data_IF_694511905002
#
_entry.id   IF_694511905002
#
_cell.length_a   1.000
_cell.length_b   1.000
_cell.length_c   1.000
_cell.angle_alpha   90.00
_cell.angle_beta   90.00
_cell.angle_gamma   90.00
#
_symmetry.space_group_name_H-M   'P 1'
#
loop_
_entity.id
_entity.type
_entity.pdbx_description
1 polymer ?
#
# COMPACT_ATOMS: atom_id res chain seq x y z
N UNK A 1 -2.06 -4.62 16.27
CA UNK A 1 -1.04 -4.94 15.02
C UNK A 1 -2.16 -4.74 13.66
N UNK A 2 -2.95 -5.51 13.11
CA UNK A 2 -3.08 -5.38 11.82
C UNK A 2 -4.22 -4.16 11.15
N UNK A 3 -4.77 -3.53 12.98
CA UNK A 3 -5.53 -2.36 12.72
C UNK A 3 -4.61 -1.37 12.55
N UNK A 4 -3.93 -0.60 12.99
CA UNK A 4 -2.51 -0.24 13.36
C UNK A 4 -1.83 0.23 11.94
N UNK A 5 -1.56 -1.18 11.44
CA UNK A 5 -1.04 -1.33 9.95
C UNK A 5 -2.15 -0.66 8.79
N UNK A 6 -3.27 -1.04 8.89
CA UNK A 6 -4.17 -0.58 7.81
C UNK A 6 -4.66 0.83 8.28
N UNK A 7 -4.52 1.91 9.12
CA UNK A 7 -4.44 2.94 9.32
C UNK A 7 -3.19 3.79 9.02
N UNK A 8 -1.81 3.38 9.12
CA UNK A 8 -0.71 3.97 8.90
C UNK A 8 -0.74 3.60 7.20
N UNK A 9 -1.37 2.91 6.82
CA UNK A 9 -1.33 2.63 5.04
C UNK A 9 -2.14 3.72 4.59
N UNK A 10 -3.46 3.88 5.35
CA UNK A 10 -4.38 5.24 4.73
C UNK A 10 -4.22 5.89 5.06
N UNK A 11 -3.76 6.73 5.63
CA UNK A 11 -2.95 8.05 5.80
C UNK A 11 -1.70 8.22 4.76
N UNK A 12 -0.81 7.26 4.68
CA UNK A 12 0.16 7.17 3.61
C UNK A 12 -0.30 7.63 2.43
N UNK A 13 -1.02 6.66 1.95
CA UNK A 13 -1.75 6.55 0.55
C UNK A 13 -2.29 8.12 0.47
N UNK A 14 -3.42 8.22 1.30
CA UNK A 14 -4.15 9.59 1.17
C UNK A 14 -3.33 10.59 1.41
N UNK A 15 -1.82 10.57 1.88
CA UNK A 15 -1.07 11.93 1.71
C UNK A 15 -0.05 11.84 0.32
N UNK A 16 0.28 10.56 -0.17
CA UNK A 16 0.52 10.64 -1.32
C UNK A 16 -0.08 11.10 -2.33
N UNK A 17 -1.67 10.59 -2.52
CA UNK A 17 -2.79 11.12 -3.65
C UNK A 17 -3.20 12.52 -3.11
N UNK A 18 -2.90 13.24 -2.23
CA UNK A 18 -3.47 14.17 -1.80
C UNK A 18 -4.56 14.59 -1.46
N UNK A 19 -5.48 13.23 -0.44
CA UNK A 19 -6.95 13.34 -0.17
C UNK A 19 -7.15 14.14 0.93
N UNK A 20 -7.89 15.14 1.07
CA UNK A 20 -7.71 15.47 2.44
C UNK A 20 -8.91 14.75 3.55
N UNK A 21 -10.12 14.01 2.80
CA UNK A 21 -11.23 13.25 3.63
C UNK A 21 -10.82 11.78 3.72
N UNK A 22 -11.50 11.31 4.81
CA UNK A 22 -11.37 9.61 4.98
C UNK A 22 -12.30 9.23 3.98
N UNK A 23 -11.81 7.62 3.95
CA UNK A 23 -12.54 7.07 2.99
C UNK A 23 -12.30 7.46 1.27
N UNK A 24 -10.91 7.88 0.64
CA UNK A 24 -10.90 8.47 0.06
C UNK A 24 -10.64 7.28 -1.40
N UNK A 25 -10.83 7.58 -2.23
CA UNK A 25 -11.53 6.32 -3.49
C UNK A 25 -12.73 6.13 -3.15
N UNK A 26 -13.76 6.30 -2.41
CA UNK A 26 -15.04 5.68 -2.45
C UNK A 26 -14.86 4.81 -1.52
N UNK A 27 -13.92 4.96 -0.59
CA UNK A 27 -14.02 4.23 0.62
C UNK A 27 -12.84 3.06 0.08
N UNK A 28 -12.01 2.80 -0.97
CA UNK A 28 -10.97 2.01 -1.28
C UNK A 28 -9.83 2.20 -0.11
N UNK A 29 -9.67 3.87 0.37
CA UNK A 29 -8.19 3.83 0.93
C UNK A 29 -9.25 4.38 2.43
N UNK A 30 -9.74 3.05 2.66
CA UNK A 30 -10.27 3.11 4.54
C UNK A 30 -9.47 2.01 4.79
N UNK A 31 -9.19 2.01 6.08
CA UNK A 31 -8.62 1.14 7.03
C UNK A 31 -9.02 -0.54 6.97
N UNK A 32 -10.45 -0.20 6.89
CA UNK A 32 -11.55 -1.49 7.25
C UNK A 32 -11.89 -2.01 5.82
N UNK A 33 -11.67 -1.29 4.62
CA UNK A 33 -11.21 -1.86 3.44
C UNK A 33 -9.60 -2.19 2.95
N UNK A 34 -8.91 -1.67 3.70
CA UNK A 34 -7.62 -2.32 3.33
C UNK A 34 -7.45 -3.77 4.16
N UNK A 35 -8.20 -3.91 5.43
CA UNK A 35 -7.86 -4.95 6.06
C UNK A 35 -8.78 -6.12 5.31
N UNK A 36 -9.56 -5.77 4.53
CA UNK A 36 -10.35 -6.75 3.68
C UNK A 36 -9.42 -7.82 2.40
N UNK A 37 -9.17 -9.38 3.07
CA UNK A 37 -8.18 -9.72 1.90
C UNK A 37 -8.47 -9.30 0.17
N UNK A 38 -7.55 -8.96 -0.23
CA UNK A 38 -7.43 -9.18 -1.56
C UNK A 38 -7.36 -7.09 -1.79
N UNK A 39 -7.31 -6.13 -0.60
CA UNK A 39 -7.21 -5.26 -1.16
C UNK A 39 -5.98 -4.18 -0.98
N UNK A 40 -5.30 -4.72 -0.27
CA UNK A 40 -3.62 -4.15 0.16
C UNK A 40 -2.90 -3.77 -1.13
N UNK A 41 -2.82 -4.78 -2.07
CA UNK A 41 -1.77 -4.90 -3.27
C UNK A 41 -3.00 -3.07 -3.81
N UNK A 42 -3.94 -3.17 -3.71
CA UNK A 42 -4.48 -2.34 -4.61
C UNK A 42 -4.00 -0.62 -3.59
N UNK A 43 -4.00 -0.71 -3.17
CA UNK A 43 -3.30 0.63 -1.78
C UNK A 43 -2.40 0.98 -1.78
N UNK A 44 -1.51 -0.34 -1.99
CA UNK A 44 -0.30 0.05 -2.22
C UNK A 44 0.41 0.74 -3.85
N UNK A 45 -0.23 0.01 -4.75
CA UNK A 45 -0.02 0.28 -5.58
C UNK A 45 -0.37 2.04 -6.03
N UNK A 46 -0.97 2.22 -5.40
CA UNK A 46 -2.19 4.01 -5.55
C UNK A 46 -1.11 4.59 -4.73
N UNK A 47 -0.40 4.40 -3.43
CA UNK A 47 0.01 4.75 -2.59
C UNK A 47 1.30 5.39 -3.36
N UNK A 48 2.30 4.15 -4.13
CA UNK A 48 3.32 4.40 -5.41
C UNK A 48 2.90 5.64 -6.21
N UNK A 49 1.74 5.66 -7.31
CA UNK A 49 1.65 5.96 -8.25
C UNK A 49 2.22 7.01 -8.76
N UNK A 50 2.02 8.37 -7.78
CA UNK A 50 2.57 9.52 -7.72
C UNK A 50 4.48 9.58 -7.91
N UNK A 51 5.28 8.66 -7.48
CA UNK A 51 6.15 8.53 -7.24
C UNK A 51 6.81 7.62 -8.59
N UNK A 52 5.95 6.68 -8.77
CA UNK A 52 6.08 5.43 -9.95
C UNK A 52 6.03 6.86 -11.65
N UNK A 53 4.96 7.65 -11.18
CA UNK A 53 4.60 8.75 -12.34
C UNK A 53 5.64 10.13 -12.37
N UNK A 54 5.76 10.43 -11.62
CA UNK A 54 6.96 11.74 -11.49
C UNK A 54 8.85 11.25 -11.47
N UNK A 55 9.06 9.95 -10.44
CA UNK A 55 10.17 9.68 -10.73
C UNK A 55 11.28 9.17 -11.72
N UNK A 56 12.10 9.26 -11.09
CA UNK A 56 13.47 8.18 -12.15
C UNK A 56 13.22 7.11 -12.54
N UNK A 57 14.03 6.46 -13.01
CA UNK A 57 14.60 4.86 -13.52
C UNK A 57 14.22 4.07 -12.73
N UNK A 58 15.37 3.95 -11.18
CA UNK A 58 16.06 4.00 -10.38
C UNK A 58 14.93 3.65 -9.58
N UNK A 59 13.80 4.73 -9.19
CA UNK A 59 12.49 4.53 -8.32
C UNK A 59 11.61 3.89 -8.89
N UNK A 60 11.27 3.97 -10.18
CA UNK A 60 10.60 3.42 -10.82
C UNK A 60 10.66 1.83 -10.92
N UNK A 61 12.23 1.02 -11.20
CA UNK A 61 12.60 -0.13 -10.45
C UNK A 61 12.70 -0.70 -9.21
N UNK A 62 12.64 0.15 -8.27
CA UNK A 62 12.35 -0.24 -6.92
C UNK A 62 10.96 0.27 -6.52
N UNK A 63 10.04 0.61 -7.28
CA UNK A 63 8.84 0.50 -7.01
C UNK A 63 8.28 -0.88 -7.65
N UNK A 64 8.66 -1.11 -8.51
CA UNK A 64 8.05 -2.49 -9.55
C UNK A 64 8.66 -3.80 -8.76
N UNK A 65 10.06 -3.36 -8.21
CA UNK A 65 10.51 -4.84 -7.47
C UNK A 65 9.36 -4.98 -5.84
N UNK A 66 9.06 -3.60 -5.62
CA UNK A 66 8.52 -3.85 -4.45
C UNK A 66 6.53 -4.29 -4.43
N UNK A 67 6.19 -3.67 -5.47
CA UNK A 67 4.42 -4.07 -6.03
C UNK A 67 5.11 -5.45 -6.41
N UNK A 68 5.55 -5.90 -7.19
CA UNK A 68 6.25 -7.44 -7.50
C UNK A 68 5.94 -8.59 -6.44
N UNK A 69 7.01 -8.17 -5.13
CA UNK A 69 7.12 -9.03 -4.05
C UNK A 69 5.60 -9.14 -3.41
N UNK A 70 5.09 -8.26 -3.64
CA UNK A 70 3.70 -8.28 -2.61
C UNK A 70 2.37 -7.95 -3.42
N UNK A 71 2.61 -9.33 -4.34
CA UNK A 71 1.56 -9.24 -5.75
C UNK A 71 0.64 -10.31 -5.15
N UNK A 72 0.86 -10.85 -4.41
CA UNK A 72 0.05 -11.87 -3.72
C UNK A 72 -1.30 -11.07 -2.65
N UNK A 73 -0.65 -10.05 -2.32
CA UNK A 73 -1.91 -8.99 -1.39
C UNK A 73 -3.59 -8.68 -2.13
N UNK A 74 -3.26 -9.27 -3.72
CA UNK A 74 -4.20 -9.24 -4.25
C UNK A 74 -5.07 -10.72 -4.67
N UNK A 75 -4.79 -11.24 -4.33
CA UNK A 75 -5.41 -13.09 -4.13
C UNK A 75 -6.69 -12.63 -3.34
N UNK A 76 -7.55 -13.22 -3.77
CA UNK A 76 -8.85 -13.22 -2.85
C UNK A 76 -8.99 -14.36 -1.83
N UNK A 77 -7.93 -15.26 -2.24
CA UNK A 77 -8.26 -16.70 -1.68
C UNK A 77 -6.94 -17.15 -1.03
N UNK A 78 -6.48 -15.82 -0.46
CA UNK A 78 -5.13 -15.92 0.54
C UNK A 78 -6.10 -16.18 2.07
N UNK A 79 -5.97 -17.10 2.99
CA UNK A 79 -6.14 -16.99 4.46
C UNK A 79 -6.03 -15.39 5.25
N UNK A 80 -6.78 -14.87 5.86
CA UNK A 80 -6.96 -13.72 6.06
C UNK A 80 -5.48 -14.05 7.45
N UNK A 81 -5.35 -14.66 8.25
CA UNK A 81 -4.15 -14.27 8.85
C UNK A 81 -2.26 -14.28 8.18
N UNK A 82 -2.86 -15.12 6.82
CA UNK A 82 -1.51 -15.10 6.10
C UNK A 82 -1.52 -13.48 5.31
N UNK A 83 -2.93 -12.87 5.12
CA UNK A 83 -2.89 -11.54 4.30
C UNK A 83 -2.44 -10.54 5.24
N UNK A 84 -2.70 -10.62 6.34
CA UNK A 84 -1.84 -9.96 7.38
C UNK A 84 -0.91 -9.59 7.60
N UNK A 85 -0.03 -11.23 7.72
CA UNK A 85 1.02 -10.85 8.35
C UNK A 85 2.01 -10.37 7.19
N UNK A 86 1.58 -10.93 5.57
CA UNK A 86 2.31 -10.08 4.49
C UNK A 86 2.06 -8.57 4.34
N UNK A 87 0.43 -8.27 4.64
CA UNK A 87 0.35 -6.60 4.57
C UNK A 87 1.08 -5.76 5.55
N UNK A 88 1.62 -6.36 7.09
CA UNK A 88 2.27 -6.39 8.00
C UNK A 88 3.76 -6.20 7.49
N UNK A 89 4.38 -7.10 6.99
CA UNK A 89 5.92 -7.03 6.24
C UNK A 89 5.94 -6.23 4.83
N UNK A 90 4.88 -6.02 4.58
CA UNK A 90 4.78 -5.05 2.97
C UNK A 90 4.42 -3.34 3.26
N UNK A 91 4.15 -3.11 4.84
CA UNK A 91 4.23 -1.70 5.53
C UNK A 91 5.35 -1.18 5.93
N UNK A 92 5.89 -2.02 6.75
CA UNK A 92 7.07 -1.96 7.08
C UNK A 92 8.78 -2.13 6.04
N UNK A 93 8.48 -2.36 4.30
CA UNK A 93 9.15 -2.35 3.81
C UNK A 93 8.78 -0.93 3.26
N UNK A 94 7.52 -0.34 2.87
CA UNK A 94 6.50 0.57 2.53
C UNK A 94 7.67 1.97 3.23
N UNK A 95 7.83 1.80 4.48
CA UNK A 95 8.17 2.40 5.13
C UNK A 95 10.03 3.16 5.25
N UNK A 96 10.36 2.15 4.49
CA UNK A 96 12.18 1.74 4.63
C UNK A 96 12.18 2.64 2.60
N UNK A 97 11.04 2.14 1.93
CA UNK A 97 11.11 2.47 0.01
C UNK A 97 10.94 4.08 0.61
N UNK A 98 9.65 4.57 1.14
CA UNK A 98 9.18 6.09 0.76
C UNK A 98 11.00 7.06 0.81
N UNK A 99 10.87 6.98 1.93
CA UNK A 99 12.65 7.83 1.74
C UNK A 99 13.36 8.06 1.06
N UNK A 100 13.40 7.03 0.13
CA UNK A 100 14.42 6.45 -1.10
C UNK A 100 13.75 7.17 -2.55
N UNK A 101 12.25 7.57 -2.18
CA UNK A 101 11.30 8.32 -4.05
C UNK A 101 11.30 9.40 -3.47
N UNK A 102 11.76 10.13 -2.19
CA UNK A 102 11.51 11.86 -2.13
C UNK A 102 13.03 12.79 -2.75
#
# INVERSE_FOLDING_TARGET
>A
MARENALFMEATCRKALNIEDRGGLDGLIDADTINSVGMGYYVLSATLSPYFKYGNKDQRILIDNFLSQYSTLSDNSIDYDEYNEILGEALTDLRKLLPLLD
#
